data_IF_879444326244
#
_entry.id   IF_879444326244
#
_cell.length_a   1.000
_cell.length_b   1.000
_cell.length_c   1.000
_cell.angle_alpha   90.00
_cell.angle_beta   90.00
_cell.angle_gamma   90.00
#
_symmetry.space_group_name_H-M   'P 1'
#
loop_
_entity.id
_entity.type
_entity.pdbx_description
1 polymer ?
2 branched ?
3 non-polymer ?
4 water ?
#
# COMPACT_ATOMS: atom_id res chain seq x y z
N UNK A 20 16.62 11.88 -20.23
CA UNK A 20 15.31 12.48 -20.39
C UNK A 20 14.42 11.99 -19.24
N UNK A 21 13.38 12.77 -18.94
CA UNK A 21 12.42 12.39 -17.91
C UNK A 21 11.37 11.45 -18.51
N UNK A 22 10.95 10.45 -17.74
CA UNK A 22 9.93 9.51 -18.24
C UNK A 22 8.90 9.30 -17.15
N UNK A 23 7.63 9.22 -17.53
CA UNK A 23 6.55 8.92 -16.57
C UNK A 23 6.87 7.63 -15.82
N UNK A 24 6.65 7.67 -14.51
CA UNK A 24 6.91 6.50 -13.69
C UNK A 24 5.96 5.37 -14.06
N UNK A 25 6.51 4.18 -14.26
CA UNK A 25 5.69 3.00 -14.59
C UNK A 25 5.72 1.94 -13.48
N UNK A 26 6.55 2.14 -12.47
CA UNK A 26 6.55 1.24 -11.33
C UNK A 26 5.27 1.47 -10.52
N UNK A 27 4.37 0.48 -10.52
CA UNK A 27 3.03 0.75 -9.97
C UNK A 27 3.06 1.27 -8.53
N UNK A 28 3.88 0.70 -7.66
CA UNK A 28 3.89 1.16 -6.27
C UNK A 28 4.45 2.57 -6.13
N UNK A 29 5.15 3.07 -7.16
CA UNK A 29 5.75 4.39 -7.04
C UNK A 29 4.97 5.49 -7.76
N UNK A 30 3.74 5.22 -8.18
CA UNK A 30 2.87 6.31 -8.63
C UNK A 30 2.04 6.81 -7.43
N UNK A 31 1.76 8.11 -7.39
CA UNK A 31 1.00 8.68 -6.29
C UNK A 31 1.80 8.92 -5.02
N UNK A 32 3.12 9.05 -5.15
CA UNK A 32 3.93 9.38 -3.99
C UNK A 32 4.40 10.84 -3.99
N UNK A 33 3.96 11.65 -4.96
CA UNK A 33 4.28 13.06 -4.91
C UNK A 33 4.94 13.64 -6.15
N UNK A 34 5.42 12.77 -7.06
CA UNK A 34 5.98 13.27 -8.32
C UNK A 34 5.74 12.22 -9.40
N UNK A 35 5.73 12.66 -10.65
CA UNK A 35 5.29 11.84 -11.76
C UNK A 35 6.46 11.25 -12.57
N UNK A 36 7.61 11.93 -12.57
CA UNK A 36 8.66 11.65 -13.55
C UNK A 36 9.93 11.10 -12.93
N UNK A 37 10.55 10.13 -13.60
CA UNK A 37 11.82 9.59 -13.15
C UNK A 37 12.82 9.54 -14.31
N UNK A 38 14.02 9.03 -14.02
CA UNK A 38 15.09 8.92 -15.01
C UNK A 38 16.00 7.76 -14.63
N UNK A 39 16.45 7.02 -15.63
CA UNK A 39 17.38 5.93 -15.41
C UNK A 39 18.73 6.35 -16.00
N UNK A 40 19.84 5.85 -15.44
CA UNK A 40 19.95 4.91 -14.32
C UNK A 40 19.69 5.53 -12.94
N UNK A 41 19.17 4.72 -12.03
CA UNK A 41 18.97 5.16 -10.65
C UNK A 41 20.27 4.90 -9.85
N UNK A 42 20.25 5.27 -8.56
CA UNK A 42 21.33 5.00 -7.60
C UNK A 42 21.97 3.64 -7.69
N UNK A 43 21.18 2.64 -8.07
CA UNK A 43 21.65 1.26 -8.05
C UNK A 43 22.13 0.81 -9.41
N UNK A 44 22.19 1.76 -10.34
CA UNK A 44 22.53 1.47 -11.74
C UNK A 44 21.58 0.51 -12.43
N UNK A 45 20.32 0.51 -12.02
CA UNK A 45 19.32 -0.14 -12.84
C UNK A 45 19.19 0.68 -14.12
N UNK A 46 19.06 0.00 -15.24
CA UNK A 46 19.05 0.66 -16.54
C UNK A 46 17.64 1.02 -17.01
N UNK A 47 16.62 0.38 -16.44
CA UNK A 47 15.24 0.58 -16.87
C UNK A 47 14.35 0.58 -15.65
N UNK A 48 13.16 1.16 -15.77
CA UNK A 48 12.17 1.13 -14.69
C UNK A 48 11.72 -0.29 -14.41
N UNK A 49 11.59 -1.10 -15.47
CA UNK A 49 11.30 -2.54 -15.33
C UNK A 49 12.27 -3.22 -14.36
N UNK A 50 13.56 -3.03 -14.59
CA UNK A 50 14.53 -3.63 -13.71
C UNK A 50 14.36 -3.13 -12.29
N UNK A 51 14.27 -1.81 -12.12
CA UNK A 51 14.11 -1.23 -10.79
C UNK A 51 12.83 -1.72 -10.12
N UNK A 52 11.75 -1.82 -10.90
CA UNK A 52 10.44 -2.23 -10.37
C UNK A 52 10.40 -3.67 -9.89
N UNK A 53 11.08 -4.56 -10.61
CA UNK A 53 11.14 -5.97 -10.25
C UNK A 53 11.83 -6.15 -8.90
N UNK A 54 12.74 -5.25 -8.55
CA UNK A 54 13.41 -5.33 -7.26
C UNK A 54 12.60 -4.69 -6.12
N UNK A 55 12.10 -3.48 -6.31
CA UNK A 55 11.36 -2.81 -5.26
C UNK A 55 10.06 -3.55 -4.93
N UNK A 56 9.58 -4.33 -5.89
CA UNK A 56 8.35 -5.11 -5.73
C UNK A 56 8.39 -6.01 -4.50
N UNK A 57 9.58 -6.53 -4.18
CA UNK A 57 9.72 -7.48 -3.09
C UNK A 57 9.47 -6.83 -1.72
N UNK A 58 9.46 -5.50 -1.64
CA UNK A 58 9.19 -4.81 -0.37
C UNK A 58 7.70 -4.62 -0.06
N UNK A 59 6.81 -5.06 -0.95
CA UNK A 59 5.38 -4.78 -0.77
C UNK A 59 4.82 -5.28 0.59
N UNK A 60 5.28 -6.45 1.13
CA UNK A 60 4.70 -6.80 2.43
C UNK A 60 5.07 -5.82 3.54
N UNK A 61 6.24 -5.20 3.45
CA UNK A 61 6.67 -4.22 4.43
C UNK A 61 5.90 -2.92 4.32
N UNK A 62 5.55 -2.55 3.09
CA UNK A 62 4.75 -1.37 2.87
C UNK A 62 3.34 -1.61 3.38
N UNK A 63 2.81 -2.82 3.13
CA UNK A 63 1.45 -3.13 3.59
C UNK A 63 1.31 -3.07 5.12
N UNK A 64 2.29 -3.55 5.90
CA UNK A 64 2.07 -3.57 7.35
C UNK A 64 2.24 -2.20 7.99
N UNK A 65 2.73 -1.23 7.22
CA UNK A 65 2.81 0.17 7.69
C UNK A 65 3.66 0.31 8.94
N UNK A 66 4.84 -0.31 8.92
CA UNK A 66 5.80 -0.14 10.02
C UNK A 66 6.41 1.25 9.96
N UNK A 67 6.20 1.94 8.83
CA UNK A 67 6.66 3.32 8.69
C UNK A 67 5.93 4.03 7.58
N UNK A 68 5.33 5.20 7.89
CA UNK A 68 4.64 5.95 6.84
C UNK A 68 5.60 6.47 5.77
N UNK A 69 6.90 6.46 6.06
CA UNK A 69 7.90 6.97 5.14
C UNK A 69 8.46 5.96 4.14
N UNK A 70 8.19 4.66 4.35
CA UNK A 70 8.90 3.60 3.65
C UNK A 70 8.69 3.64 2.15
N UNK A 71 7.43 3.75 1.74
CA UNK A 71 7.10 3.71 0.32
C UNK A 71 7.77 4.84 -0.43
N UNK A 72 7.66 6.06 0.09
CA UNK A 72 8.32 7.21 -0.53
C UNK A 72 9.83 7.02 -0.56
N UNK A 73 10.38 6.60 0.57
CA UNK A 73 11.83 6.40 0.66
C UNK A 73 12.32 5.41 -0.41
N UNK A 74 11.67 4.25 -0.49
CA UNK A 74 12.01 3.25 -1.51
C UNK A 74 11.96 3.83 -2.92
N UNK A 75 10.83 4.44 -3.26
CA UNK A 75 10.64 5.02 -4.58
C UNK A 75 11.65 6.13 -4.90
N UNK A 76 12.02 6.92 -3.88
CA UNK A 76 12.95 8.03 -4.08
C UNK A 76 14.32 7.48 -4.51
N UNK A 77 14.56 6.21 -4.20
CA UNK A 77 15.80 5.53 -4.63
C UNK A 77 15.64 4.70 -5.90
N UNK A 78 14.55 3.96 -6.01
CA UNK A 78 14.34 3.08 -7.17
C UNK A 78 13.86 3.82 -8.41
N UNK A 79 12.98 4.79 -8.22
CA UNK A 79 12.51 5.66 -9.30
C UNK A 79 12.70 7.11 -8.87
N UNK A 80 13.96 7.60 -8.87
CA UNK A 80 14.28 8.91 -8.32
C UNK A 80 13.59 10.00 -9.12
N UNK A 81 13.24 11.09 -8.44
CA UNK A 81 12.55 12.19 -9.10
C UNK A 81 13.39 12.75 -10.24
N UNK A 82 12.74 13.02 -11.37
CA UNK A 82 13.44 13.66 -12.46
C UNK A 82 12.77 14.99 -12.74
N UNK A 83 13.57 16.05 -12.73
CA UNK A 83 13.10 17.36 -13.18
C UNK A 83 13.83 17.70 -14.47
N UNK A 84 13.09 18.12 -15.50
CA UNK A 84 13.63 18.42 -16.83
C UNK A 84 14.91 19.28 -16.81
N UNK A 85 14.93 20.29 -15.95
CA UNK A 85 16.02 21.26 -15.94
C UNK A 85 17.15 20.93 -14.97
N UNK A 86 16.92 19.95 -14.09
CA UNK A 86 17.84 19.66 -13.00
C UNK A 86 18.58 18.34 -13.21
N UNK A 87 19.91 18.37 -13.17
CA UNK A 87 20.74 17.21 -13.50
C UNK A 87 21.61 16.73 -12.34
N UNK A 88 21.51 17.40 -11.20
CA UNK A 88 22.14 16.93 -9.97
C UNK A 88 21.23 15.88 -9.36
N UNK A 89 21.81 14.90 -8.63
CA UNK A 89 20.97 13.82 -8.10
C UNK A 89 20.04 14.33 -6.99
N UNK A 90 18.84 13.79 -6.89
CA UNK A 90 17.97 14.19 -5.79
C UNK A 90 17.61 13.03 -4.88
N UNK A 91 18.57 12.58 -4.07
CA UNK A 91 18.32 11.47 -3.15
C UNK A 91 17.31 11.87 -2.08
N UNK A 92 16.75 10.88 -1.38
CA UNK A 92 16.02 11.28 -0.19
C UNK A 92 17.01 11.82 0.84
N UNK A 93 16.54 12.66 1.75
CA UNK A 93 17.37 13.09 2.85
C UNK A 93 17.63 11.95 3.81
N UNK A 94 18.74 12.07 4.54
CA UNK A 94 19.12 11.08 5.53
C UNK A 94 18.02 10.81 6.55
N UNK A 95 17.31 11.87 6.92
CA UNK A 95 16.27 11.77 7.92
C UNK A 95 15.11 10.87 7.45
N UNK A 96 14.83 10.89 6.15
CA UNK A 96 13.76 10.04 5.63
C UNK A 96 14.18 8.57 5.77
N UNK A 97 15.41 8.27 5.37
CA UNK A 97 15.96 6.95 5.54
C UNK A 97 15.89 6.49 7.00
N UNK A 98 16.29 7.39 7.90
CA UNK A 98 16.42 7.07 9.32
C UNK A 98 15.06 6.73 9.95
N UNK A 99 14.03 7.50 9.58
CA UNK A 99 12.67 7.21 10.03
C UNK A 99 12.15 5.88 9.47
N UNK A 100 12.41 5.59 8.20
CA UNK A 100 11.97 4.33 7.60
C UNK A 100 12.69 3.16 8.26
N UNK A 101 13.99 3.33 8.49
CA UNK A 101 14.77 2.27 9.10
C UNK A 101 14.35 2.04 10.54
N UNK A 102 14.14 3.12 11.29
CA UNK A 102 13.72 2.99 12.70
C UNK A 102 12.38 2.26 12.79
N UNK A 103 11.47 2.61 11.89
CA UNK A 103 10.16 1.99 11.88
C UNK A 103 10.18 0.52 11.50
N UNK A 104 10.91 0.20 10.44
CA UNK A 104 10.75 -1.09 9.76
C UNK A 104 11.87 -2.08 10.02
N UNK A 105 13.04 -1.60 10.43
CA UNK A 105 14.18 -2.49 10.70
C UNK A 105 13.86 -3.61 11.71
N UNK A 106 13.22 -3.29 12.85
CA UNK A 106 12.94 -4.37 13.79
C UNK A 106 12.08 -5.49 13.19
N UNK A 107 11.12 -5.14 12.35
CA UNK A 107 10.25 -6.14 11.77
C UNK A 107 11.00 -6.99 10.76
N UNK A 108 11.81 -6.34 9.94
CA UNK A 108 12.65 -7.06 9.00
C UNK A 108 13.58 -7.99 9.74
N UNK A 109 14.18 -7.47 10.82
CA UNK A 109 15.09 -8.22 11.65
C UNK A 109 14.38 -9.44 12.21
N UNK A 110 13.09 -9.29 12.48
CA UNK A 110 12.27 -10.36 13.04
C UNK A 110 11.95 -11.44 12.01
N UNK A 111 12.15 -11.13 10.73
CA UNK A 111 11.92 -12.10 9.67
C UNK A 111 13.22 -12.50 8.99
N UNK A 112 14.33 -12.27 9.69
CA UNK A 112 15.64 -12.72 9.22
C UNK A 112 16.34 -11.75 8.30
N UNK A 113 15.61 -10.74 7.83
CA UNK A 113 16.15 -9.74 6.91
C UNK A 113 16.82 -8.58 7.66
N UNK A 114 18.05 -8.25 7.25
CA UNK A 114 18.72 -7.08 7.78
C UNK A 114 18.35 -5.86 6.93
N UNK A 115 18.52 -4.67 7.50
CA UNK A 115 18.37 -3.45 6.73
C UNK A 115 19.40 -3.50 5.61
N UNK A 116 18.95 -3.41 4.35
CA UNK A 116 19.83 -3.58 3.17
C UNK A 116 21.05 -2.67 3.19
N UNK A 117 22.21 -3.20 2.79
CA UNK A 117 23.44 -2.44 2.64
C UNK A 117 23.28 -1.18 1.79
N UNK A 118 22.65 -1.33 0.63
CA UNK A 118 22.52 -0.21 -0.30
C UNK A 118 21.61 0.90 0.23
N UNK A 119 20.92 0.63 1.34
CA UNK A 119 20.03 1.63 1.94
C UNK A 119 20.57 2.25 3.23
N UNK A 120 21.86 2.08 3.48
CA UNK A 120 22.41 2.60 4.72
C UNK A 120 22.31 4.12 4.69
N UNK A 121 21.77 4.68 5.76
CA UNK A 121 21.38 6.09 5.74
C UNK A 121 22.55 7.08 5.69
N UNK A 122 23.72 6.65 6.15
CA UNK A 122 24.86 7.57 6.23
C UNK A 122 25.43 7.92 4.85
N UNK A 123 24.89 7.33 3.80
CA UNK A 123 25.29 7.63 2.41
C UNK A 123 24.50 8.79 1.84
N UNK A 124 23.50 9.25 2.58
CA UNK A 124 22.57 10.25 2.07
C UNK A 124 22.91 11.61 2.68
N UNK A 125 22.61 12.70 1.95
CA UNK A 125 22.91 14.01 2.49
C UNK A 125 21.99 14.39 3.64
N UNK A 126 22.51 15.22 4.55
CA UNK A 126 21.70 15.78 5.61
C UNK A 126 21.02 17.02 5.05
N UNK A 127 19.73 17.17 5.37
CA UNK A 127 18.94 18.29 4.89
C UNK A 127 19.55 19.62 5.32
N UNK A 128 19.93 20.45 4.37
CA UNK A 128 20.37 21.81 4.65
C UNK A 128 21.81 21.93 5.15
N UNK A 129 22.57 20.84 5.08
CA UNK A 129 23.95 20.89 5.50
C UNK A 129 24.79 21.63 4.45
N UNK A 130 24.52 21.36 3.19
CA UNK A 130 25.15 22.09 2.09
C UNK A 130 24.08 22.73 1.22
N UNK A 131 24.27 24.01 0.92
CA UNK A 131 23.30 24.77 0.15
C UNK A 131 23.09 24.16 -1.24
N UNK A 132 24.17 23.67 -1.85
CA UNK A 132 24.10 23.10 -3.19
C UNK A 132 23.55 21.67 -3.19
N UNK A 133 23.77 20.93 -2.10
CA UNK A 133 23.36 19.54 -2.04
C UNK A 133 21.90 19.39 -1.59
N UNK A 134 21.01 19.29 -2.57
CA UNK A 134 19.58 19.20 -2.26
C UNK A 134 19.17 17.75 -2.01
N UNK A 135 18.03 17.58 -1.34
CA UNK A 135 17.50 16.24 -1.13
C UNK A 135 16.01 16.29 -0.82
N UNK A 136 15.37 15.13 -0.92
CA UNK A 136 13.93 15.00 -0.77
C UNK A 136 13.50 14.71 0.65
N UNK A 137 12.66 15.56 1.21
CA UNK A 137 12.04 15.20 2.48
C UNK A 137 10.57 14.91 2.27
N UNK A 138 10.00 14.21 3.24
CA UNK A 138 8.64 13.71 3.13
C UNK A 138 7.71 14.36 4.15
N UNK B 21 -21.10 -18.67 11.98
CA UNK B 21 -19.68 -18.34 12.06
C UNK B 21 -18.82 -19.49 11.57
N UNK B 22 -17.66 -19.14 11.00
CA UNK B 22 -16.72 -20.13 10.48
C UNK B 22 -15.34 -19.51 10.26
N UNK B 23 -14.30 -20.30 10.49
CA UNK B 23 -12.92 -19.82 10.34
C UNK B 23 -12.69 -19.36 8.90
N UNK B 24 -12.00 -18.23 8.73
CA UNK B 24 -11.76 -17.72 7.40
C UNK B 24 -10.72 -18.56 6.70
N UNK B 25 -11.05 -19.03 5.50
CA UNK B 25 -10.13 -19.87 4.77
C UNK B 25 -9.56 -19.27 3.48
N UNK B 26 -10.13 -18.17 2.96
CA UNK B 26 -9.56 -17.66 1.70
C UNK B 26 -8.19 -17.05 2.04
N UNK B 27 -7.15 -17.51 1.31
CA UNK B 27 -5.76 -17.21 1.67
C UNK B 27 -5.47 -15.71 1.80
N UNK B 28 -5.96 -14.88 0.87
CA UNK B 28 -5.75 -13.43 0.94
C UNK B 28 -6.26 -12.82 2.24
N UNK B 29 -7.33 -13.39 2.79
CA UNK B 29 -8.02 -12.76 3.91
C UNK B 29 -7.70 -13.38 5.28
N UNK B 30 -6.71 -14.27 5.33
CA UNK B 30 -6.21 -14.77 6.60
C UNK B 30 -5.23 -13.79 7.21
N UNK B 31 -5.29 -13.62 8.53
CA UNK B 31 -4.38 -12.72 9.23
C UNK B 31 -4.64 -11.24 9.00
N UNK B 32 -5.90 -10.87 8.79
CA UNK B 32 -6.23 -9.48 8.52
C UNK B 32 -6.75 -8.73 9.75
N UNK B 33 -6.96 -9.44 10.85
CA UNK B 33 -7.36 -8.79 12.10
C UNK B 33 -8.54 -9.43 12.78
N UNK B 34 -9.34 -10.14 12.01
CA UNK B 34 -10.40 -10.97 12.56
C UNK B 34 -10.33 -12.35 11.90
N UNK B 35 -10.79 -13.40 12.58
CA UNK B 35 -10.59 -14.76 12.10
C UNK B 35 -11.84 -15.43 11.54
N UNK B 36 -13.00 -14.85 11.82
CA UNK B 36 -14.26 -15.51 11.53
C UNK B 36 -15.11 -14.70 10.57
N UNK B 37 -15.80 -15.40 9.68
CA UNK B 37 -16.68 -14.78 8.70
C UNK B 37 -17.98 -15.56 8.59
N UNK B 38 -18.91 -15.06 7.78
CA UNK B 38 -20.20 -15.72 7.62
C UNK B 38 -20.70 -15.61 6.20
N UNK B 39 -21.09 -16.75 5.63
CA UNK B 39 -21.69 -16.80 4.31
C UNK B 39 -23.20 -16.95 4.47
N UNK B 40 -24.00 -16.35 3.55
CA UNK B 40 -23.56 -15.56 2.40
C UNK B 40 -23.10 -14.14 2.74
N UNK B 41 -22.24 -13.59 1.88
CA UNK B 41 -21.82 -12.20 1.99
C UNK B 41 -22.77 -11.33 1.17
N UNK B 42 -22.53 -10.03 1.18
CA UNK B 42 -23.36 -9.10 0.41
C UNK B 42 -23.35 -9.34 -1.10
N UNK B 43 -22.52 -10.27 -1.56
CA UNK B 43 -22.48 -10.62 -2.99
C UNK B 43 -23.26 -11.89 -3.27
N UNK B 44 -23.89 -12.44 -2.24
CA UNK B 44 -24.61 -13.70 -2.31
C UNK B 44 -23.72 -14.85 -2.78
N UNK B 45 -22.47 -14.82 -2.32
CA UNK B 45 -21.60 -15.98 -2.42
C UNK B 45 -22.00 -16.93 -1.31
N UNK B 46 -22.24 -18.19 -1.66
CA UNK B 46 -22.75 -19.16 -0.70
C UNK B 46 -21.62 -19.81 0.09
N UNK B 47 -20.43 -19.77 -0.48
CA UNK B 47 -19.25 -20.37 0.16
C UNK B 47 -18.05 -19.43 0.12
N UNK B 48 -17.10 -19.64 1.04
CA UNK B 48 -15.84 -18.93 1.03
C UNK B 48 -15.05 -19.18 -0.26
N UNK B 49 -15.19 -20.38 -0.83
CA UNK B 49 -14.51 -20.72 -2.07
C UNK B 49 -15.02 -19.87 -3.22
N UNK B 50 -16.34 -19.68 -3.26
CA UNK B 50 -16.96 -18.78 -4.22
C UNK B 50 -16.50 -17.34 -3.99
N UNK B 51 -16.44 -16.93 -2.73
CA UNK B 51 -16.06 -15.57 -2.38
C UNK B 51 -14.59 -15.32 -2.72
N UNK B 52 -13.74 -16.27 -2.34
CA UNK B 52 -12.31 -16.19 -2.55
C UNK B 52 -11.92 -16.18 -4.03
N UNK B 53 -12.67 -16.92 -4.84
CA UNK B 53 -12.41 -16.92 -6.29
C UNK B 53 -12.59 -15.52 -6.88
N UNK B 54 -13.52 -14.77 -6.33
CA UNK B 54 -13.72 -13.40 -6.80
C UNK B 54 -12.70 -12.42 -6.18
N UNK B 55 -12.51 -12.46 -4.86
CA UNK B 55 -11.61 -11.50 -4.23
C UNK B 55 -10.15 -11.69 -4.64
N UNK B 56 -9.76 -12.93 -4.96
CA UNK B 56 -8.39 -13.22 -5.40
C UNK B 56 -8.05 -12.58 -6.75
N UNK B 57 -9.06 -12.18 -7.51
CA UNK B 57 -8.83 -11.47 -8.76
C UNK B 57 -8.21 -10.10 -8.51
N UNK B 58 -8.36 -9.59 -7.30
CA UNK B 58 -7.75 -8.32 -6.89
C UNK B 58 -6.34 -8.49 -6.35
N UNK B 59 -5.88 -9.74 -6.24
CA UNK B 59 -4.61 -9.98 -5.59
C UNK B 59 -3.42 -9.15 -6.12
N UNK B 60 -3.29 -8.96 -7.45
CA UNK B 60 -2.15 -8.15 -7.92
C UNK B 60 -2.12 -6.74 -7.34
N UNK B 61 -3.30 -6.19 -7.04
CA UNK B 61 -3.41 -4.86 -6.47
C UNK B 61 -2.86 -4.81 -5.05
N UNK B 62 -3.00 -5.93 -4.34
CA UNK B 62 -2.43 -6.03 -3.01
C UNK B 62 -0.90 -5.96 -3.09
N UNK B 63 -0.31 -6.68 -4.04
CA UNK B 63 1.15 -6.65 -4.17
C UNK B 63 1.67 -5.32 -4.73
N UNK B 64 0.83 -4.62 -5.49
CA UNK B 64 1.23 -3.33 -6.03
C UNK B 64 1.33 -2.30 -4.88
N UNK B 65 0.48 -2.45 -3.88
CA UNK B 65 0.44 -1.58 -2.70
C UNK B 65 0.24 -0.11 -3.06
N UNK B 66 -0.77 0.16 -3.86
CA UNK B 66 -1.24 1.52 -4.08
C UNK B 66 -1.96 1.99 -2.80
N UNK B 67 -2.38 1.04 -1.96
CA UNK B 67 -2.95 1.33 -0.64
C UNK B 67 -2.79 0.17 0.34
N UNK B 68 -2.22 0.45 1.53
CA UNK B 68 -2.07 -0.57 2.58
C UNK B 68 -3.41 -1.10 3.10
N UNK B 69 -4.46 -0.29 2.97
CA UNK B 69 -5.83 -0.62 3.41
C UNK B 69 -6.61 -1.50 2.46
N UNK B 70 -6.07 -1.74 1.27
CA UNK B 70 -6.84 -2.40 0.22
C UNK B 70 -7.30 -3.80 0.63
N UNK B 71 -6.37 -4.61 1.10
CA UNK B 71 -6.67 -5.99 1.47
C UNK B 71 -7.75 -6.06 2.55
N UNK B 72 -7.60 -5.28 3.61
CA UNK B 72 -8.61 -5.29 4.67
C UNK B 72 -9.96 -4.87 4.13
N UNK B 73 -9.98 -3.82 3.31
CA UNK B 73 -11.25 -3.32 2.79
C UNK B 73 -11.94 -4.41 1.95
N UNK B 74 -11.19 -5.05 1.06
CA UNK B 74 -11.77 -6.07 0.20
C UNK B 74 -12.29 -7.26 1.01
N UNK B 75 -11.45 -7.76 1.90
CA UNK B 75 -11.83 -8.87 2.77
C UNK B 75 -13.01 -8.54 3.67
N UNK B 76 -13.08 -7.31 4.16
CA UNK B 76 -14.19 -6.90 5.02
C UNK B 76 -15.52 -6.96 4.27
N UNK B 77 -15.46 -7.11 2.95
CA UNK B 77 -16.69 -7.29 2.19
C UNK B 77 -16.88 -8.68 1.60
N UNK B 78 -15.80 -9.34 1.19
CA UNK B 78 -15.95 -10.67 0.62
C UNK B 78 -16.00 -11.78 1.67
N UNK B 79 -15.26 -11.59 2.76
CA UNK B 79 -15.33 -12.48 3.91
C UNK B 79 -15.64 -11.60 5.11
N UNK B 80 -16.89 -11.09 5.19
CA UNK B 80 -17.28 -10.09 6.20
C UNK B 80 -17.11 -10.62 7.60
N UNK B 81 -16.80 -9.73 8.54
CA UNK B 81 -16.56 -10.17 9.91
C UNK B 81 -17.83 -10.79 10.52
N UNK B 82 -17.66 -11.94 11.16
CA UNK B 82 -18.74 -12.57 11.90
C UNK B 82 -18.41 -12.48 13.37
N UNK B 83 -19.35 -11.95 14.15
CA UNK B 83 -19.12 -11.85 15.58
C UNK B 83 -20.09 -12.75 16.33
N UNK B 84 -19.56 -13.51 17.31
CA UNK B 84 -20.36 -14.41 18.14
C UNK B 84 -21.57 -13.71 18.73
N UNK B 85 -22.74 -14.28 18.48
CA UNK B 85 -24.03 -13.82 19.04
C UNK B 85 -24.57 -12.55 18.37
N UNK B 86 -23.74 -11.82 17.63
CA UNK B 86 -24.18 -10.58 17.01
C UNK B 86 -25.32 -10.83 16.00
N UNK B 87 -25.11 -11.77 15.09
CA UNK B 87 -26.13 -12.18 14.13
C UNK B 87 -26.55 -11.03 13.20
N UNK B 88 -25.63 -10.10 12.96
CA UNK B 88 -25.86 -8.98 12.04
C UNK B 88 -24.57 -8.61 11.28
N UNK B 89 -24.70 -8.17 10.02
CA UNK B 89 -23.51 -7.79 9.25
C UNK B 89 -22.83 -6.52 9.78
N UNK B 90 -21.51 -6.51 9.74
CA UNK B 90 -20.72 -5.35 10.15
C UNK B 90 -19.82 -4.90 9.00
N UNK B 91 -20.13 -3.75 8.39
CA UNK B 91 -19.38 -3.27 7.24
C UNK B 91 -18.14 -2.44 7.64
N UNK B 92 -17.20 -2.27 6.70
CA UNK B 92 -16.11 -1.31 6.93
C UNK B 92 -16.64 0.12 7.00
N UNK B 93 -15.99 0.99 7.77
CA UNK B 93 -16.38 2.39 7.78
C UNK B 93 -16.02 3.02 6.45
N UNK B 94 -16.75 4.08 6.10
CA UNK B 94 -16.54 4.77 4.84
C UNK B 94 -15.08 5.20 4.69
N UNK B 95 -14.46 5.64 5.77
CA UNK B 95 -13.10 6.15 5.71
C UNK B 95 -12.12 5.06 5.26
N UNK B 96 -12.39 3.80 5.62
CA UNK B 96 -11.57 2.66 5.19
C UNK B 96 -11.61 2.51 3.66
N UNK B 97 -12.81 2.56 3.12
CA UNK B 97 -13.03 2.53 1.67
C UNK B 97 -12.38 3.73 0.98
N UNK B 98 -12.48 4.91 1.60
CA UNK B 98 -11.97 6.14 0.96
C UNK B 98 -10.45 6.14 0.87
N UNK B 99 -9.78 5.62 1.90
CA UNK B 99 -8.34 5.44 1.83
C UNK B 99 -7.93 4.44 0.75
N UNK B 100 -8.61 3.29 0.70
CA UNK B 100 -8.33 2.27 -0.30
C UNK B 100 -8.50 2.85 -1.70
N UNK B 101 -9.62 3.53 -1.88
CA UNK B 101 -9.96 4.08 -3.17
C UNK B 101 -9.03 5.25 -3.55
N UNK B 102 -8.75 6.15 -2.63
CA UNK B 102 -7.85 7.26 -2.94
C UNK B 102 -6.48 6.74 -3.38
N UNK B 103 -6.01 5.65 -2.77
CA UNK B 103 -4.75 5.08 -3.20
C UNK B 103 -4.79 4.30 -4.52
N UNK B 104 -5.83 3.51 -4.72
CA UNK B 104 -5.83 2.49 -5.78
C UNK B 104 -6.73 2.81 -6.97
N UNK B 105 -7.77 3.61 -6.80
CA UNK B 105 -8.60 4.01 -7.96
C UNK B 105 -7.80 4.59 -9.11
N UNK B 106 -6.83 5.48 -8.80
CA UNK B 106 -6.10 6.05 -9.94
C UNK B 106 -5.42 4.99 -10.79
N UNK B 107 -4.90 3.95 -10.15
CA UNK B 107 -4.15 2.93 -10.85
C UNK B 107 -5.12 1.99 -11.58
N UNK B 108 -6.19 1.62 -10.89
CA UNK B 108 -7.24 0.83 -11.51
C UNK B 108 -7.84 1.49 -12.76
N UNK B 109 -8.13 2.78 -12.70
CA UNK B 109 -8.66 3.51 -13.84
C UNK B 109 -7.63 3.55 -14.96
N UNK B 110 -6.36 3.67 -14.59
CA UNK B 110 -5.34 3.74 -15.64
C UNK B 110 -5.22 2.41 -16.36
N UNK B 111 -5.39 1.34 -15.59
CA UNK B 111 -5.30 -0.01 -16.15
C UNK B 111 -6.59 -0.48 -16.79
N UNK B 112 -7.63 0.36 -16.75
CA UNK B 112 -8.87 0.12 -17.47
C UNK B 112 -9.93 -0.58 -16.66
N UNK B 113 -9.75 -0.60 -15.34
CA UNK B 113 -10.67 -1.31 -14.43
C UNK B 113 -11.42 -0.30 -13.57
N UNK B 114 -12.71 -0.16 -13.80
CA UNK B 114 -13.49 0.78 -13.01
C UNK B 114 -13.61 0.29 -11.58
N UNK B 115 -13.43 1.22 -10.64
CA UNK B 115 -13.81 0.99 -9.26
C UNK B 115 -15.25 0.50 -9.26
N UNK B 116 -15.47 -0.78 -8.90
CA UNK B 116 -16.81 -1.39 -9.01
C UNK B 116 -17.84 -0.71 -8.08
N UNK B 117 -19.05 -0.51 -8.60
CA UNK B 117 -20.12 0.16 -7.83
C UNK B 117 -20.48 -0.55 -6.53
N UNK B 118 -20.37 -1.87 -6.51
CA UNK B 118 -20.59 -2.64 -5.28
C UNK B 118 -19.71 -2.17 -4.11
N UNK B 119 -18.48 -1.74 -4.40
CA UNK B 119 -17.64 -1.19 -3.35
C UNK B 119 -17.57 0.34 -3.38
N UNK B 120 -18.66 0.96 -3.82
CA UNK B 120 -18.82 2.40 -3.71
C UNK B 120 -18.72 2.80 -2.23
N UNK B 121 -18.08 3.93 -1.94
CA UNK B 121 -17.88 4.29 -0.54
C UNK B 121 -19.12 4.89 0.13
N UNK B 122 -20.02 5.49 -0.65
CA UNK B 122 -21.20 6.10 -0.04
C UNK B 122 -22.26 5.08 0.35
N UNK B 123 -22.00 3.80 0.10
CA UNK B 123 -22.87 2.73 0.61
C UNK B 123 -22.53 2.35 2.05
N UNK B 124 -21.49 2.97 2.61
CA UNK B 124 -20.96 2.56 3.89
C UNK B 124 -21.19 3.65 4.91
N UNK B 125 -21.33 3.28 6.19
CA UNK B 125 -21.58 4.30 7.21
C UNK B 125 -20.34 5.13 7.55
N UNK B 126 -20.53 6.41 7.80
CA UNK B 126 -19.48 7.23 8.37
C UNK B 126 -19.40 6.96 9.87
N UNK B 127 -18.20 6.71 10.37
CA UNK B 127 -18.01 6.40 11.77
C UNK B 127 -18.62 7.49 12.67
N UNK B 128 -19.54 7.11 13.54
CA UNK B 128 -20.12 8.03 14.51
C UNK B 128 -21.21 8.98 14.02
N UNK B 129 -21.53 8.94 12.73
CA UNK B 129 -22.56 9.83 12.22
C UNK B 129 -23.92 9.50 12.83
N UNK B 130 -24.25 8.21 12.83
CA UNK B 130 -25.33 7.71 13.66
C UNK B 130 -24.72 6.72 14.65
N UNK B 131 -24.83 7.00 15.94
CA UNK B 131 -24.14 6.19 16.93
C UNK B 131 -24.59 4.73 16.89
N UNK B 132 -25.85 4.50 16.51
CA UNK B 132 -26.42 3.15 16.47
C UNK B 132 -25.93 2.32 15.30
N UNK B 133 -25.42 2.96 14.26
CA UNK B 133 -24.99 2.19 13.09
C UNK B 133 -23.46 2.00 13.13
N UNK B 134 -23.07 0.75 13.33
CA UNK B 134 -21.68 0.41 13.58
C UNK B 134 -20.92 0.16 12.30
N UNK B 135 -19.60 0.29 12.38
CA UNK B 135 -18.71 -0.08 11.29
C UNK B 135 -17.30 -0.33 11.83
N UNK B 136 -16.49 -1.09 11.08
CA UNK B 136 -15.10 -1.33 11.43
C UNK B 136 -14.13 -0.32 10.81
N UNK B 137 -13.29 0.29 11.64
CA UNK B 137 -12.15 1.04 11.12
C UNK B 137 -10.87 0.22 11.33
N UNK B 138 -9.71 0.78 10.98
CA UNK B 138 -8.43 0.06 11.14
C UNK B 138 -7.18 0.94 10.92
N UNK B 139 -6.03 0.50 11.45
CA UNK B 139 -4.76 1.19 11.22
C UNK B 139 -3.56 0.27 11.40
X LIG C 1 0.77 13.79 -12.50
X LIG C 1 0.41 15.25 -12.86
X LIG C 1 -1.11 15.44 -12.92
X LIG C 1 -1.75 14.39 -13.82
X LIG C 1 -1.31 12.98 -13.39
X LIG C 1 -1.79 11.88 -14.30
X LIG C 1 1.84 17.15 -12.27
X LIG C 1 2.11 17.28 -13.74
X LIG C 1 1.01 16.17 -11.91
X LIG C 1 -1.41 16.74 -13.40
X LIG C 1 -3.17 14.49 -13.80
X LIG C 1 0.12 12.92 -13.40
X LIG C 1 -1.37 12.09 -15.65
X LIG C 1 2.33 17.92 -11.45
X LIG C 2 -4.05 14.64 -14.97
X LIG C 2 -5.44 13.95 -14.83
X LIG C 2 -6.60 14.97 -14.80
X LIG C 2 -6.61 15.86 -16.06
X LIG C 2 -5.19 16.36 -16.46
X LIG C 2 -4.79 16.01 -17.90
X LIG C 2 -5.50 13.05 -13.70
X LIG C 2 -7.87 14.29 -14.74
X LIG C 2 -7.23 15.21 -17.15
X LIG C 2 -4.06 15.95 -15.55
X LIG C 3 -1.86 11.18 -16.67
X LIG C 3 -1.62 11.84 -18.05
X LIG C 3 -0.12 11.80 -18.44
X LIG C 3 0.52 10.40 -18.18
X LIG C 3 0.21 9.91 -16.77
X LIG C 3 0.71 8.48 -16.53
X LIG C 3 -2.08 13.18 -18.08
X LIG C 3 0.02 12.10 -19.83
X LIG C 3 0.02 9.44 -19.11
X LIG C 3 -1.20 9.92 -16.52
X LIG D 1 -11.89 -6.56 -11.58
X LIG D 1 -10.85 -6.04 -10.79
X LIG D 1 -12.19 -7.94 -11.06
X LIG D 1 -11.18 -8.75 -11.60
X LIG D 1 -13.52 -8.52 -11.50
X LIG D 1 -14.37 -8.74 -10.37
X LIG D 1 -14.32 -7.69 -12.50
X LIG D 1 -13.88 -7.85 -13.84
X LIG D 1 -14.23 -6.21 -12.15
X LIG D 1 -13.07 -5.82 -11.42
X LIG D 1 -15.49 -5.87 -11.39
X LIG D 1 -16.65 -6.41 -12.02
X LIG D 1 -9.60 -6.63 -11.06
X LIG D 1 -8.51 -5.78 -10.45
X LIG D 1 -7.66 -5.17 -11.51
X LIG D 1 -6.46 -4.52 -10.88
X LIG D 1 -5.33 -4.25 -11.86
X LIG D 1 -4.38 -5.42 -11.96
X LIG D 1 -3.02 -5.06 -12.55
X LIG D 1 -2.39 -6.24 -13.23
#
# INVERSE_FOLDING_TARGET
>A
AHHHHHHGENLYFQGSKAPVCQEITVPMCRGIGYNLTHMPNQFNHDTQDEAGLEVHQFWPLVEIQCSPDLRFFLCSMYTPICLPDYHKPLPPCRSVCERAKAGCSPLMRQYGFAWPERMSCDRLPVLGRDAEVLCMDYERSEAGNS
>B
AHHHHHHGENLYFQGSKAPVCQEITVPMCRGIGYNLTHMPNQFNHDTQDEAGLEVHQFWPLVEIQCSPDLRFFLCSMYTPICLPDYHKPLPPCRSVCERAKAGCSPLMRQYGFAWPERMSCDRLPVLGRDAEVLCMDYERSEAGNS
>C hetero
1 NAG C1 C2 C3 C4 C5 C6 C7 C8 N2 O3 O4 O5 O6 O7
2 FUC C1 C2 C3 C4 C5 C6 O2 O3 O4 O5
3 FUC C1 C2 C3 C4 C5 C6 O2 O3 O4 O5
>D hetero
1 BOG C1 O1 C2 O2 C3 O3 C4 O4 C5 O5 C6 O6 C1' C2' C3' C4' C5' C6' C7' C8'
#
